data_IF_881296039375
#
_entry.id   IF_881296039375
#
_cell.length_a   1.000
_cell.length_b   1.000
_cell.length_c   1.000
_cell.angle_alpha   90.00
_cell.angle_beta   90.00
_cell.angle_gamma   90.00
#
_symmetry.space_group_name_H-M   'P 1'
#
loop_
_entity.id
_entity.type
_entity.pdbx_description
1 polymer ?
#
# COMPACT_ATOMS: atom_id res chain seq x y z
N UNK A 1 18.12 -10.52 -9.59
CA UNK A 1 17.48 -9.98 -8.33
C UNK A 1 15.72 -9.96 -8.73
N UNK A 2 14.70 -10.52 -7.96
CA UNK A 2 13.65 -10.26 -8.25
C UNK A 2 12.95 -9.51 -7.22
N UNK A 3 12.79 -8.55 -7.57
CA UNK A 3 12.06 -7.40 -5.78
C UNK A 3 10.98 -7.33 -6.18
N UNK A 4 11.18 -8.48 -4.64
CA UNK A 4 9.55 -8.90 -4.57
C UNK A 4 8.87 -7.64 -3.55
N UNK A 5 9.16 -6.58 -3.12
CA UNK A 5 9.13 -5.73 -2.49
C UNK A 5 8.08 -4.80 -3.41
N UNK A 6 9.11 -4.24 -4.63
CA UNK A 6 7.81 -3.15 -5.96
C UNK A 6 6.74 -4.17 -6.46
N UNK A 7 7.04 -5.35 -6.86
CA UNK A 7 6.66 -5.99 -7.98
C UNK A 7 6.41 -7.39 -7.79
N UNK A 8 5.68 -8.10 -7.05
CA UNK A 8 4.92 -9.55 -6.45
C UNK A 8 4.10 -10.11 -7.86
N UNK A 9 5.01 -11.07 -8.40
CA UNK A 9 4.55 -11.98 -9.54
C UNK A 9 3.02 -12.01 -9.31
N UNK A 10 2.33 -11.94 -8.40
CA UNK A 10 0.34 -12.68 -8.09
C UNK A 10 -0.36 -11.29 -8.73
N UNK A 11 -0.08 -9.87 -8.91
CA UNK A 11 -0.67 -8.73 -8.95
C UNK A 11 -1.23 -8.41 -10.10
N UNK A 12 -0.14 -8.92 -11.23
CA UNK A 12 -0.39 -8.06 -13.11
C UNK A 12 -1.40 -8.74 -13.60
N UNK A 13 -2.68 -8.63 -14.16
CA UNK A 13 -3.39 -9.17 -15.24
C UNK A 13 -3.92 -7.79 -16.13
N UNK A 14 -2.45 -7.59 -16.89
CA UNK A 14 -2.82 -6.09 -17.64
C UNK A 14 -1.47 -5.11 -16.90
N UNK A 15 -1.52 -4.01 -18.29
CA UNK A 15 -0.67 -2.67 -17.73
C UNK A 15 -1.26 -1.69 -16.57
N UNK A 16 -2.54 -2.33 -15.31
CA UNK A 16 -2.57 -1.75 -14.62
C UNK A 16 -2.46 -1.99 -13.39
N UNK A 17 -1.78 -1.61 -12.36
CA UNK A 17 -1.34 -1.56 -10.90
C UNK A 17 -2.59 -2.06 -10.30
N UNK A 18 -2.47 -3.34 -9.67
CA UNK A 18 -3.92 -3.83 -8.66
C UNK A 18 -4.07 -2.57 -7.99
N UNK A 19 -3.69 -1.55 -6.98
CA UNK A 19 -3.58 -0.95 -6.15
C UNK A 19 -4.75 0.54 -6.86
N UNK A 20 -4.25 0.56 -8.55
CA UNK A 20 -5.04 1.89 -9.04
C UNK A 20 -6.29 0.97 -8.88
N UNK A 21 -6.53 -0.09 -10.04
CA UNK A 21 -7.84 -0.55 -9.69
C UNK A 21 -8.83 -0.92 -8.56
N UNK A 22 -7.88 -1.41 -7.41
CA UNK A 22 -8.46 -0.85 -5.75
C UNK A 22 -9.02 0.89 -5.75
N UNK A 23 -8.19 1.31 -5.81
CA UNK A 23 -8.39 3.16 -6.14
C UNK A 23 -9.88 3.02 -6.53
N UNK A 24 -9.59 3.09 -7.78
CA UNK A 24 -10.80 2.86 -8.86
C UNK A 24 -12.40 2.78 -8.41
N UNK A 25 -12.28 1.58 -7.36
CA UNK A 25 -13.02 0.56 -6.78
C UNK A 25 -14.00 1.73 -5.61
N UNK A 26 -13.28 2.56 -5.21
CA UNK A 26 -13.22 3.34 -4.07
C UNK A 26 -13.87 4.81 -3.77
N UNK A 27 -14.85 5.20 -2.72
CA UNK A 27 -14.44 6.54 -2.49
C UNK A 27 -12.78 6.68 -2.10
N UNK A 28 -12.82 7.80 -2.04
CA UNK A 28 -11.27 8.83 -1.15
C UNK A 28 -10.85 8.15 0.28
N UNK A 29 -12.14 8.56 0.96
CA UNK A 29 -11.99 8.03 2.35
C UNK A 29 -11.95 7.08 2.39
N UNK A 30 -12.79 5.82 1.91
CA UNK A 30 -12.63 3.88 1.62
C UNK A 30 -11.09 3.76 1.11
N UNK A 31 -10.54 4.56 0.42
CA UNK A 31 -9.41 4.13 0.05
C UNK A 31 -8.34 4.93 1.02
N UNK A 32 -8.57 5.96 1.83
CA UNK A 32 -7.24 6.17 2.37
C UNK A 32 -7.87 5.13 3.56
N UNK A 33 -8.90 5.07 4.31
CA UNK A 33 -9.23 3.73 5.06
C UNK A 33 -8.40 2.91 4.94
N UNK A 34 -8.68 2.19 3.40
CA UNK A 34 -7.47 0.86 3.20
C UNK A 34 -6.24 1.19 3.42
N UNK A 35 -5.62 2.22 2.69
CA UNK A 35 -3.67 2.30 3.11
C UNK A 35 -3.71 2.51 4.45
N UNK A 36 -4.29 2.75 5.43
CA UNK A 36 -4.36 3.39 6.98
C UNK A 36 -4.19 1.64 7.75
N UNK A 37 -4.94 0.97 6.83
CA UNK A 37 -5.40 -0.66 7.81
C UNK A 37 -4.26 -1.41 6.71
N UNK A 38 -3.75 -1.41 5.99
CA UNK A 38 -2.53 -1.92 4.96
C UNK A 38 -1.42 -1.40 6.47
N UNK A 39 -0.87 -0.51 6.29
CA UNK A 39 0.34 0.15 7.06
C UNK A 39 -0.22 -0.49 8.35
N UNK A 40 -1.45 -0.32 9.15
CA UNK A 40 -1.29 -1.01 10.39
C UNK A 40 -1.11 -2.55 10.78
N UNK A 41 -1.62 -3.06 9.31
CA UNK A 41 -1.27 -4.71 9.37
C UNK A 41 0.41 -5.06 8.94
N UNK A 42 0.93 -4.21 8.36
CA UNK A 42 2.53 -4.72 8.67
C UNK A 42 3.22 -4.26 9.53
N UNK A 43 2.69 -3.03 10.31
CA UNK A 43 3.22 -2.55 11.52
C UNK A 43 2.67 -3.64 12.61
N UNK A 44 1.89 -3.95 12.69
CA UNK A 44 1.57 -5.62 13.33
C UNK A 44 2.45 -6.41 13.12
N UNK A 45 2.66 -7.05 11.85
CA UNK A 45 3.22 -8.16 11.66
C UNK A 45 4.53 -8.17 11.67
N UNK A 46 5.21 -7.06 11.87
CA UNK A 46 6.85 -6.75 12.04
C UNK A 46 7.35 -8.09 12.90
N UNK A 47 7.11 -8.11 13.91
CA UNK A 47 6.97 -8.83 15.24
C UNK A 47 6.84 -10.30 15.56
N UNK A 48 5.82 -11.04 14.31
CA UNK A 48 5.27 -12.06 14.39
C UNK A 48 5.97 -13.26 13.27
N UNK A 49 6.38 -12.73 11.62
CA UNK A 49 6.31 -13.19 10.93
C UNK A 49 8.24 -13.96 10.41
N UNK A 50 9.03 -12.87 10.93
CA UNK A 50 10.35 -13.11 10.93
C UNK A 50 10.89 -12.32 9.46
N UNK A 51 9.90 -11.90 9.27
CA UNK A 51 10.72 -10.75 8.33
C UNK A 51 10.76 -9.12 8.53
N UNK A 52 11.14 -8.56 9.72
CA UNK A 52 10.85 -7.32 10.01
C UNK A 52 10.78 -6.58 9.25
N UNK A 53 11.67 -6.17 8.31
CA UNK A 53 12.32 -5.16 7.86
C UNK A 53 11.28 -5.26 6.47
N UNK A 54 11.41 -6.52 5.77
CA UNK A 54 9.92 -6.56 4.59
C UNK A 54 8.89 -5.79 5.02
N UNK A 55 8.32 -6.07 5.90
CA UNK A 55 7.09 -5.77 6.65
C UNK A 55 7.07 -3.84 7.47
N UNK A 56 8.55 -3.70 7.81
CA UNK A 56 8.19 -2.30 8.42
C UNK A 56 8.58 -1.54 6.53
N UNK A 57 9.28 -2.32 5.61
CA UNK A 57 9.44 -0.90 4.13
C UNK A 57 7.80 -0.72 3.71
N UNK A 58 6.93 -2.02 3.50
CA UNK A 58 5.82 -2.07 3.27
C UNK A 58 4.91 -1.11 3.97
N UNK A 59 5.01 -1.47 5.03
CA UNK A 59 4.60 -0.42 5.67
C UNK A 59 4.42 1.57 5.65
N UNK A 60 5.78 1.48 5.01
CA UNK A 60 6.41 2.83 4.90
C UNK A 60 6.04 2.98 2.92
N UNK A 61 5.50 2.36 2.30
CA UNK A 61 5.41 2.32 0.97
C UNK A 61 3.34 2.72 1.52
N UNK A 62 2.69 2.16 2.40
CA UNK A 62 1.42 2.29 2.36
C UNK A 62 1.22 3.97 2.97
N UNK A 63 2.02 4.24 3.59
CA UNK A 63 1.94 5.19 4.47
C UNK A 63 2.45 6.31 3.74
N UNK A 64 3.40 6.88 2.88
CA UNK A 64 3.66 7.22 1.78
C UNK A 64 2.76 7.43 0.38
N UNK A 65 2.09 6.63 0.30
CA UNK A 65 0.96 6.48 -0.38
C UNK A 65 -0.57 7.26 0.56
N UNK A 66 -0.35 6.74 1.88
CA UNK A 66 -1.54 7.99 1.89
C UNK A 66 -1.36 9.21 2.26
N UNK A 67 -0.61 9.58 2.27
CA UNK A 67 0.41 11.07 2.33
C UNK A 67 -0.02 11.92 0.90
N UNK A 68 0.56 11.06 -0.02
CA UNK A 68 0.19 12.11 -1.39
C UNK A 68 -1.05 11.97 -1.96
N UNK A 69 -2.38 11.11 -1.34
CA UNK A 69 -3.73 11.13 -1.24
C UNK A 69 -3.95 12.10 -1.08
N UNK A 70 -3.79 12.49 0.40
CA UNK A 70 -4.01 13.60 1.65
C UNK A 70 -3.43 14.77 0.73
N UNK A 71 -2.43 14.76 0.42
CA UNK A 71 -1.50 16.20 0.03
C UNK A 71 -2.58 16.36 -1.33
N UNK A 72 -2.80 15.93 -2.19
CA UNK A 72 -3.38 15.66 -3.51
C UNK A 72 -4.91 16.48 -3.12
N UNK A 73 -5.52 16.37 -2.01
CA UNK A 73 -6.81 16.44 -1.67
C UNK A 73 -7.01 17.91 -1.41
N UNK A 74 -6.24 18.49 -0.35
CA UNK A 74 -5.47 19.81 0.18
C UNK A 74 -5.46 20.82 -0.95
N UNK A 75 -5.01 20.79 -2.06
CA UNK A 75 -5.09 21.61 -3.58
C UNK A 75 -6.34 21.70 -4.83
N UNK A 76 -7.54 20.87 -3.73
CA UNK A 76 -8.63 21.06 -5.72
C UNK A 76 -9.49 22.12 -4.27
#
# INVERSE_FOLDING_TARGET
MKDNVNHPPHYTVGDIECIDAIKASMSQTEFEGYLKGAALKYLWRYRYKGKAIEDIDKGIWYMTRLREEIDGSDND
#
